data_IF_726160722860
#
_entry.id   IF_726160722860
#
_cell.length_a   1.000
_cell.length_b   1.000
_cell.length_c   1.000
_cell.angle_alpha   90.00
_cell.angle_beta   90.00
_cell.angle_gamma   90.00
#
_symmetry.space_group_name_H-M   'P 1'
#
loop_
_entity.id
_entity.type
_entity.pdbx_description
1 polymer ?
#
# COMPACT_ATOMS: atom_id res chain seq x y z
N UNK A 1 -2.66 -6.91 -8.20
CA UNK A 1 -3.18 -6.80 -6.91
C UNK A 1 -4.39 -7.97 -6.27
N UNK A 2 -4.09 -8.41 -5.18
CA UNK A 2 -5.21 -9.72 -4.97
C UNK A 2 -5.89 -9.09 -3.15
N UNK A 3 -7.21 -9.50 -3.13
CA UNK A 3 -7.75 -9.56 -2.12
C UNK A 3 -8.32 -10.47 -1.57
N UNK A 4 -8.40 -10.73 -0.25
CA UNK A 4 -9.18 -12.18 0.20
C UNK A 4 -10.10 -11.54 1.67
N UNK A 5 -11.60 -11.55 1.35
CA UNK A 5 -12.27 -11.59 2.52
C UNK A 5 -12.35 -12.88 3.75
N UNK A 6 -11.76 -12.11 4.83
CA UNK A 6 -11.61 -12.85 5.70
C UNK A 6 -12.55 -12.69 6.64
N UNK A 7 -13.87 -11.90 6.52
CA UNK A 7 -15.14 -12.21 7.01
C UNK A 7 -15.82 -11.09 6.27
N UNK A 8 -17.04 -10.87 6.23
CA UNK A 8 -18.12 -9.91 5.64
C UNK A 8 -17.78 -8.83 5.77
N UNK A 9 -17.28 -8.49 6.79
CA UNK A 9 -16.76 -6.82 7.41
C UNK A 9 -15.83 -6.64 7.14
N UNK A 10 -14.73 -7.73 6.91
CA UNK A 10 -12.96 -7.46 6.71
C UNK A 10 -12.71 -7.81 5.17
N UNK A 11 -11.97 -7.06 4.37
CA UNK A 11 -11.61 -7.24 3.51
C UNK A 11 -9.74 -7.27 3.85
N UNK A 12 -8.88 -7.78 3.51
CA UNK A 12 -7.53 -7.33 3.38
C UNK A 12 -7.30 -7.81 2.04
N UNK A 13 -5.89 -6.81 1.64
CA UNK A 13 -5.59 -6.41 -0.17
C UNK A 13 -4.35 -6.32 0.21
N UNK A 14 -3.48 -6.83 -0.95
CA UNK A 14 -1.70 -6.77 -1.13
C UNK A 14 -2.12 -6.09 -2.77
N UNK A 15 -1.69 -5.09 -2.79
CA UNK A 15 -0.73 -4.23 -4.15
C UNK A 15 0.84 -4.53 -4.10
N UNK A 16 0.91 -5.10 -4.95
CA UNK A 16 2.43 -4.65 -5.48
C UNK A 16 3.32 -4.30 -7.06
N UNK A 17 4.10 -3.69 -6.92
CA UNK A 17 4.41 -3.18 -7.86
C UNK A 17 5.74 -3.56 -8.15
N UNK A 18 6.54 -4.19 -9.08
CA UNK A 18 7.79 -4.39 -9.54
C UNK A 18 8.50 -3.69 -10.80
N UNK A 19 9.59 -2.55 -10.23
CA UNK A 19 10.22 -1.80 -11.74
C UNK A 19 11.25 -2.88 -12.09
N UNK A 20 10.94 -3.31 -13.35
CA UNK A 20 12.08 -4.25 -14.07
C UNK A 20 13.66 -3.51 -14.28
N UNK A 21 13.32 -1.98 -14.61
CA UNK A 21 14.69 -1.70 -14.95
C UNK A 21 15.63 -1.50 -13.84
N UNK A 22 14.89 -0.85 -12.40
CA UNK A 22 16.05 -1.22 -11.19
C UNK A 22 15.88 -2.08 -10.15
N UNK A 23 15.09 -3.05 -10.57
CA UNK A 23 14.50 -4.33 -9.11
C UNK A 23 14.00 -3.44 -8.45
N UNK A 24 13.65 -2.32 -8.31
CA UNK A 24 12.78 -2.00 -6.79
C UNK A 24 11.50 -2.38 -7.00
N UNK A 25 10.87 -2.69 -5.82
CA UNK A 25 9.11 -2.84 -5.39
C UNK A 25 9.11 -1.94 -4.58
N UNK A 26 7.51 -1.82 -4.88
CA UNK A 26 6.50 -1.45 -3.80
C UNK A 26 5.82 -2.01 -3.52
N UNK A 27 5.22 -1.90 -2.32
CA UNK A 27 4.21 -3.14 -1.49
C UNK A 27 2.99 -2.18 -0.85
N UNK A 28 2.33 -2.66 -0.65
CA UNK A 28 0.99 -1.98 -0.39
C UNK A 28 -0.05 -3.46 0.17
N UNK A 29 0.40 -3.64 1.71
CA UNK A 29 -1.23 -4.11 2.25
C UNK A 29 -1.84 -3.16 2.72
N UNK A 30 -3.11 -3.73 2.68
CA UNK A 30 -4.54 -2.60 2.97
C UNK A 30 -5.48 -3.51 3.84
N UNK A 31 -6.22 -2.64 4.55
CA UNK A 31 -7.48 -3.49 5.77
C UNK A 31 -8.26 -2.49 5.05
N UNK A 32 -9.55 -3.44 4.66
CA UNK A 32 -10.76 -2.61 4.51
C UNK A 32 -11.62 -2.79 5.08
N UNK A 33 -12.30 -2.26 6.51
CA UNK A 33 -13.25 -2.72 7.10
C UNK A 33 -14.77 -1.48 7.07
N UNK A 34 -15.75 -2.60 6.82
CA UNK A 34 -17.03 -2.39 6.59
C UNK A 34 -17.94 -2.38 7.92
N UNK A 35 -17.89 -0.89 8.54
CA UNK A 35 -18.68 -0.35 9.38
C UNK A 35 -20.40 -0.60 9.19
N UNK A 36 -20.68 -0.20 8.06
CA UNK A 36 -21.93 0.24 7.61
C UNK A 36 -21.69 -0.27 5.61
N UNK A 37 -23.51 -0.38 5.31
CA UNK A 37 -23.21 -0.55 3.74
C UNK A 37 -22.65 0.99 3.29
N UNK A 38 -22.72 2.09 3.97
CA UNK A 38 -22.22 3.37 2.93
C UNK A 38 -21.04 3.88 4.10
N UNK A 39 -20.06 3.14 4.96
CA UNK A 39 -18.97 3.43 5.58
C UNK A 39 -17.85 2.62 5.77
N UNK A 40 -16.88 2.86 5.68
CA UNK A 40 -15.47 1.60 5.57
C UNK A 40 -14.58 2.26 6.56
N UNK A 41 -13.57 1.73 6.79
CA UNK A 41 -12.33 1.86 7.34
C UNK A 41 -11.14 1.43 6.66
N UNK A 42 -10.31 2.09 6.32
CA UNK A 42 -9.00 1.57 5.42
C UNK A 42 -8.02 1.63 6.18
N UNK A 43 -7.22 1.36 6.16
CA UNK A 43 -5.99 1.31 7.10
C UNK A 43 -5.21 0.68 6.15
N UNK A 44 -3.61 1.17 5.62
CA UNK A 44 -2.48 0.51 5.00
C UNK A 44 -1.32 1.08 5.30
N UNK A 45 -0.49 0.26 4.58
CA UNK A 45 1.52 1.16 4.86
C UNK A 45 1.73 0.86 3.11
N UNK A 46 2.55 1.32 2.71
CA UNK A 46 2.73 1.52 1.29
C UNK A 46 4.38 1.24 1.79
N UNK A 47 5.71 0.63 1.73
CA UNK A 47 6.46 0.42 1.49
C UNK A 47 7.62 0.00 0.23
N UNK A 48 8.35 0.72 -0.14
CA UNK A 48 9.51 0.60 -1.18
C UNK A 48 10.65 -0.04 -0.58
N UNK A 49 10.48 -1.10 -1.55
CA UNK A 49 12.04 -1.31 -1.20
C UNK A 49 13.07 -1.19 -2.72
N UNK A 50 14.19 -0.89 -2.38
CA UNK A 50 15.21 -0.79 -3.43
C UNK A 50 16.33 -0.23 -2.91
N UNK A 51 17.35 -0.07 -3.62
CA UNK A 51 18.96 0.47 -3.56
C UNK A 51 18.63 2.05 -3.06
N UNK A 52 19.17 2.74 -1.74
CA UNK A 52 19.17 3.53 -1.37
C UNK A 52 19.97 5.11 -2.04
N UNK A 53 19.19 6.22 -2.25
CA UNK A 53 20.14 7.26 -3.29
C UNK A 53 21.38 7.49 -2.82
N UNK A 54 22.60 7.36 -3.46
CA UNK A 54 23.83 7.80 -3.16
C UNK A 54 24.01 9.39 -3.69
N UNK A 55 24.18 10.09 -2.03
CA UNK A 55 23.77 11.79 -2.20
C UNK A 55 22.98 12.01 -3.46
N UNK A 56 23.00 12.92 -4.06
CA UNK A 56 22.31 13.37 -5.29
C UNK A 56 21.55 12.29 -6.15
N UNK A 57 22.38 11.31 -6.19
CA UNK A 57 21.84 10.52 -7.41
C UNK A 57 20.76 9.38 -6.94
N UNK A 58 19.87 9.23 -7.30
CA UNK A 58 18.84 8.40 -7.51
C UNK A 58 19.29 6.81 -8.12
N UNK A 59 18.66 5.98 -7.62
CA UNK A 59 19.60 4.42 -7.56
C UNK A 59 18.66 3.23 -7.96
N UNK A 60 17.30 3.46 -7.35
CA UNK A 60 16.11 3.03 -7.32
C UNK A 60 15.14 4.08 -7.35
N UNK A 61 13.95 3.84 -7.92
CA UNK A 61 12.58 4.83 -7.72
C UNK A 61 11.87 4.41 -6.63
N UNK A 62 11.64 3.29 -5.66
CA UNK A 62 11.06 2.72 -5.20
C UNK A 62 11.71 2.83 -3.95
N UNK A 63 13.05 2.59 -3.39
CA UNK A 63 14.02 2.50 -2.52
C UNK A 63 14.27 4.57 -2.52
N UNK A 64 13.87 5.36 -3.20
CA UNK A 64 13.93 6.86 -3.06
C UNK A 64 11.99 7.06 -2.30
N UNK A 65 11.03 6.32 -2.37
CA UNK A 65 10.44 6.78 -0.94
C UNK A 65 9.79 6.49 -0.21
N UNK A 66 9.62 7.98 0.70
CA UNK A 66 9.78 7.22 2.44
C UNK A 66 8.62 6.28 2.33
N UNK A 67 8.69 5.02 3.51
CA UNK A 67 7.99 4.42 3.98
C UNK A 67 6.65 4.84 4.56
N UNK A 68 5.42 4.62 4.40
CA UNK A 68 4.30 5.41 5.41
C UNK A 68 3.23 4.91 5.99
N UNK A 69 2.68 5.00 6.88
CA UNK A 69 1.28 4.39 7.15
C UNK A 69 0.14 4.80 7.09
N UNK A 70 -1.30 4.65 6.91
CA UNK A 70 -2.31 5.49 6.26
C UNK A 70 -3.42 5.49 7.48
N UNK A 71 -4.20 5.52 7.61
CA UNK A 71 -6.00 5.81 8.04
C UNK A 71 -7.00 6.57 7.69
N UNK A 72 -7.71 6.17 6.70
CA UNK A 72 -8.84 6.68 5.84
C UNK A 72 -10.16 6.22 6.30
N UNK A 73 -11.29 6.97 6.26
CA UNK A 73 -12.87 6.32 6.40
C UNK A 73 -13.38 7.34 5.40
N UNK A 74 -13.87 6.28 4.38
CA UNK A 74 -15.14 6.29 3.73
C UNK A 74 -16.33 6.51 4.49
N UNK A 75 -17.20 7.62 3.44
CA UNK A 75 -18.64 7.75 3.54
C UNK A 75 -19.08 7.91 2.79
N UNK A 76 -20.20 7.01 2.33
CA UNK A 76 -20.87 7.49 0.38
C UNK A 76 -22.09 7.65 1.16
N UNK A 77 -22.71 8.38 0.77
CA UNK A 77 -24.73 9.43 0.55
C UNK A 77 -24.92 9.10 -0.50
#
# INVERSE_FOLDING_TARGET
MGSYEVTPLLVVSLATIINLNDQSVLIDPTLIYSFSDNAELVAGIVMGEGKDPKGPRLRSEFGSYPDFTFVEIKYYF
#
